data_IF_943952147041
#
_entry.id   IF_943952147041
#
_cell.length_a   1.000
_cell.length_b   1.000
_cell.length_c   1.000
_cell.angle_alpha   90.00
_cell.angle_beta   90.00
_cell.angle_gamma   90.00
#
_symmetry.space_group_name_H-M   'P 1'
#
loop_
_entity.id
_entity.type
_entity.pdbx_description
1 polymer ?
#
# COMPACT_ATOMS: atom_id res chain seq x y z
N UNK A 1 73.00 1.71 -40.55
CA UNK A 1 72.39 1.01 -39.01
C UNK A 1 71.31 2.21 -39.27
N UNK A 2 69.94 0.61 -39.75
CA UNK A 2 68.76 1.31 -39.72
C UNK A 2 68.20 0.13 -39.06
N UNK A 3 67.71 0.44 -37.72
CA UNK A 3 66.46 -0.45 -36.95
C UNK A 3 65.17 -0.56 -37.86
N UNK A 4 64.81 -1.43 -38.18
CA UNK A 4 63.16 -1.36 -39.03
C UNK A 4 62.26 -1.76 -37.19
N UNK A 5 61.52 -0.77 -36.87
CA UNK A 5 60.20 -1.58 -35.98
C UNK A 5 59.37 -2.44 -36.31
N UNK A 6 59.87 -3.79 -35.49
CA UNK A 6 58.71 -4.85 -35.11
C UNK A 6 56.99 -3.82 -34.54
N UNK A 7 56.29 -3.99 -35.68
CA UNK A 7 54.76 -3.38 -35.24
C UNK A 7 54.37 -5.13 -34.88
N UNK A 8 54.00 -5.08 -33.66
CA UNK A 8 53.50 -6.19 -32.99
C UNK A 8 51.87 -5.60 -32.25
N UNK A 9 50.48 -5.43 -33.48
CA UNK A 9 49.35 -5.38 -32.89
C UNK A 9 48.87 -6.27 -32.20
N UNK A 10 48.93 -5.82 -31.03
CA UNK A 10 48.25 -7.45 -29.99
C UNK A 10 46.78 -7.03 -29.96
N UNK A 11 46.06 -7.91 -30.52
CA UNK A 11 44.54 -8.40 -30.23
C UNK A 11 43.94 -8.00 -29.36
N UNK A 12 43.15 -6.52 -29.24
CA UNK A 12 42.68 -6.37 -28.26
C UNK A 12 41.53 -7.56 -27.80
N UNK A 13 41.52 -8.45 -26.87
CA UNK A 13 40.69 -9.86 -26.60
C UNK A 13 39.61 -9.37 -26.03
N UNK A 14 38.19 -8.96 -27.02
CA UNK A 14 36.78 -8.97 -26.50
C UNK A 14 36.62 -10.05 -25.68
N UNK A 15 35.91 -9.61 -24.30
CA UNK A 15 35.86 -9.99 -22.91
C UNK A 15 34.39 -9.98 -23.22
N UNK A 16 33.81 -11.26 -23.34
CA UNK A 16 32.08 -10.83 -23.15
C UNK A 16 31.60 -10.35 -22.30
N UNK A 17 30.16 -9.63 -21.94
CA UNK A 17 29.56 -8.98 -20.72
C UNK A 17 29.38 -10.13 -19.77
N UNK A 18 29.50 -9.88 -18.47
CA UNK A 18 28.86 -11.25 -18.19
C UNK A 18 27.53 -10.97 -18.02
N UNK A 19 26.80 -12.24 -18.02
CA UNK A 19 25.32 -13.12 -18.36
C UNK A 19 24.75 -12.63 -17.13
N UNK A 20 23.35 -11.68 -17.14
CA UNK A 20 22.68 -11.49 -15.95
C UNK A 20 21.64 -12.37 -15.78
N UNK A 21 21.48 -12.79 -14.58
CA UNK A 21 20.98 -14.37 -13.84
C UNK A 21 19.44 -13.45 -13.40
N UNK A 22 18.63 -14.00 -13.83
CA UNK A 22 16.74 -13.91 -13.39
C UNK A 22 17.44 -13.95 -11.95
N UNK A 23 16.40 -12.98 -11.64
CA UNK A 23 16.12 -12.40 -10.25
C UNK A 23 14.96 -13.17 -9.27
N UNK A 24 15.71 -13.89 -8.34
CA UNK A 24 14.74 -14.91 -7.42
C UNK A 24 13.54 -14.17 -7.69
N UNK A 25 12.20 -15.34 -7.63
CA UNK A 25 11.28 -14.38 -7.08
C UNK A 25 10.37 -13.49 -7.95
N UNK A 26 10.97 -13.26 -8.93
CA UNK A 26 9.91 -12.81 -9.85
C UNK A 26 9.88 -13.84 -11.17
N UNK A 27 8.37 -13.20 -12.03
CA UNK A 27 8.03 -14.33 -13.20
C UNK A 27 9.36 -14.48 -14.30
N UNK A 28 8.93 -15.09 -14.70
CA UNK A 28 9.89 -15.51 -16.33
C UNK A 28 9.08 -14.62 -17.48
N UNK A 29 9.21 -13.93 -18.39
CA UNK A 29 8.51 -13.20 -19.13
C UNK A 29 7.83 -14.36 -20.26
N UNK A 30 6.80 -14.39 -20.79
CA UNK A 30 6.70 -15.05 -22.23
C UNK A 30 8.05 -15.28 -23.37
N UNK A 31 8.38 -14.05 -23.81
CA UNK A 31 9.37 -13.76 -24.39
C UNK A 31 11.03 -14.61 -24.42
N UNK A 32 10.90 -15.14 -22.75
CA UNK A 32 12.05 -15.75 -22.63
C UNK A 32 11.97 -16.86 -22.65
N UNK A 33 10.11 -17.57 -22.04
CA UNK A 33 9.93 -18.96 -22.19
C UNK A 33 9.92 -19.35 -23.51
N UNK A 34 9.26 -18.39 -24.78
CA UNK A 34 9.52 -19.04 -26.00
C UNK A 34 11.46 -18.76 -25.90
N UNK A 35 11.95 -18.23 -26.24
CA UNK A 35 13.55 -18.51 -26.11
C UNK A 35 14.01 -19.93 -25.99
N UNK A 36 13.40 -20.17 -24.50
CA UNK A 36 14.08 -21.33 -24.15
C UNK A 36 13.19 -22.73 -24.77
N UNK A 37 12.13 -22.66 -25.39
CA UNK A 37 12.00 -23.64 -25.66
C UNK A 37 12.41 -23.61 -26.91
N UNK A 38 12.22 -22.42 -28.22
CA UNK A 38 13.18 -22.62 -29.45
C UNK A 38 14.49 -23.38 -29.25
N UNK A 39 15.41 -22.98 -28.05
CA UNK A 39 16.64 -23.12 -28.24
C UNK A 39 16.76 -24.63 -27.84
N UNK A 40 15.25 -25.35 -27.31
CA UNK A 40 15.65 -26.43 -26.72
C UNK A 40 14.96 -26.89 -28.09
N UNK A 41 14.00 -26.32 -28.82
CA UNK A 41 14.22 -27.46 -30.10
C UNK A 41 15.63 -27.67 -30.91
N UNK A 42 16.27 -26.41 -30.94
CA UNK A 42 17.10 -26.06 -32.26
C UNK A 42 18.18 -27.41 -31.39
N UNK A 43 19.03 -27.75 -30.28
CA UNK A 43 19.75 -27.97 -30.29
C UNK A 43 18.76 -29.97 -30.50
N UNK A 44 17.32 -30.12 -29.47
CA UNK A 44 17.22 -31.02 -30.43
C UNK A 44 17.21 -32.18 -31.42
N UNK A 45 17.16 -30.85 -32.28
CA UNK A 45 16.94 -31.43 -33.70
C UNK A 45 18.76 -31.48 -34.40
N UNK A 46 19.68 -30.32 -33.74
CA UNK A 46 21.02 -30.61 -34.65
C UNK A 46 21.95 -32.12 -33.62
N UNK A 47 21.45 -32.26 -32.58
CA UNK A 47 22.22 -33.31 -31.85
C UNK A 47 20.85 -34.30 -31.15
N UNK A 48 20.15 -35.53 -31.58
CA UNK A 48 19.30 -36.06 -30.84
C UNK A 48 19.53 -36.81 -29.64
N UNK A 49 20.83 -37.28 -29.41
CA UNK A 49 21.73 -37.92 -28.33
C UNK A 49 21.78 -37.11 -27.11
N UNK A 50 21.91 -36.03 -26.92
CA UNK A 50 22.45 -35.37 -25.77
C UNK A 50 21.41 -35.50 -24.95
N UNK A 51 22.03 -35.66 -23.59
CA UNK A 51 21.01 -35.83 -22.05
C UNK A 51 20.07 -34.62 -22.30
N UNK A 52 19.15 -35.01 -21.69
CA UNK A 52 18.18 -33.52 -21.40
C UNK A 52 18.66 -32.57 -20.42
N UNK A 53 19.35 -32.94 -19.15
CA UNK A 53 20.26 -32.63 -18.95
C UNK A 53 21.12 -31.63 -19.14
N UNK A 54 22.18 -31.85 -19.99
CA UNK A 54 22.57 -31.39 -20.76
C UNK A 54 22.63 -29.72 -21.52
N UNK A 55 21.34 -30.26 -22.25
CA UNK A 55 21.09 -29.41 -22.68
C UNK A 55 20.20 -27.99 -21.99
N UNK A 56 19.62 -28.73 -20.39
CA UNK A 56 19.25 -27.60 -19.68
C UNK A 56 20.37 -27.00 -19.66
N UNK A 57 21.50 -27.63 -18.83
CA UNK A 57 23.08 -26.50 -18.67
C UNK A 57 23.31 -25.61 -19.43
N UNK A 58 23.04 -25.85 -21.18
CA UNK A 58 23.91 -25.01 -22.22
C UNK A 58 22.91 -23.84 -22.01
N UNK A 59 20.83 -23.92 -21.82
CA UNK A 59 20.40 -23.05 -21.76
C UNK A 59 20.25 -22.02 -20.57
N UNK A 60 20.66 -23.14 -19.69
CA UNK A 60 20.60 -22.12 -18.54
C UNK A 60 22.20 -20.95 -18.32
N UNK A 61 23.30 -21.35 -19.20
CA UNK A 61 24.41 -20.70 -19.18
C UNK A 61 24.15 -19.33 -20.10
N UNK A 62 23.62 -20.00 -21.20
CA UNK A 62 23.36 -18.79 -22.32
C UNK A 62 22.33 -17.84 -21.77
N UNK A 63 21.37 -17.89 -21.02
CA UNK A 63 19.62 -17.20 -20.57
C UNK A 63 19.75 -16.97 -18.94
N UNK A 64 20.77 -17.08 -18.19
CA UNK A 64 21.31 -17.37 -17.14
C UNK A 64 19.84 -17.37 -16.20
N UNK A 65 18.96 -18.64 -16.86
CA UNK A 65 17.79 -18.92 -15.92
C UNK A 65 18.22 -20.24 -15.47
N UNK A 66 17.70 -20.23 -13.82
CA UNK A 66 17.71 -21.69 -13.10
C UNK A 66 17.01 -22.84 -13.84
N UNK A 67 17.98 -24.01 -13.50
CA UNK A 67 18.04 -25.32 -14.95
C UNK A 67 16.25 -25.58 -14.14
N UNK A 68 16.23 -25.45 -12.74
CA UNK A 68 14.72 -26.11 -12.53
C UNK A 68 13.83 -25.15 -13.16
N UNK A 69 13.55 -24.08 -13.61
CA UNK A 69 12.59 -23.40 -14.20
C UNK A 69 12.42 -23.85 -15.95
N UNK A 70 13.84 -23.99 -16.22
CA UNK A 70 13.88 -24.55 -17.64
C UNK A 70 13.24 -25.74 -17.67
N UNK A 71 13.92 -27.05 -16.86
CA UNK A 71 12.96 -28.23 -16.99
C UNK A 71 11.70 -28.05 -16.69
N UNK A 72 10.99 -27.29 -15.89
CA UNK A 72 9.60 -27.15 -15.77
C UNK A 72 8.93 -26.46 -16.93
N UNK A 73 9.55 -25.85 -17.79
CA UNK A 73 9.24 -24.81 -18.86
C UNK A 73 9.19 -25.80 -19.94
N UNK A 74 10.28 -26.56 -20.36
CA UNK A 74 10.20 -28.13 -21.15
C UNK A 74 9.40 -29.05 -21.22
N UNK A 75 8.81 -29.37 -19.73
CA UNK A 75 7.89 -30.43 -19.27
C UNK A 75 6.99 -30.04 -19.94
N UNK A 76 6.36 -28.56 -19.34
CA UNK A 76 4.65 -28.41 -19.35
C UNK A 76 4.40 -28.15 -21.07
N UNK A 77 5.71 -27.52 -21.65
CA UNK A 77 5.85 -27.47 -23.36
C UNK A 77 5.82 -28.82 -23.86
N UNK A 78 6.35 -30.29 -23.59
CA UNK A 78 6.05 -31.16 -24.15
C UNK A 78 4.66 -31.53 -23.89
N UNK A 79 4.02 -31.40 -22.30
CA UNK A 79 2.77 -32.03 -22.20
C UNK A 79 1.74 -31.05 -23.01
N UNK A 80 1.66 -29.80 -23.24
CA UNK A 80 1.11 -28.92 -23.76
C UNK A 80 0.71 -27.89 -25.21
N UNK A 81 2.33 -28.92 -25.79
CA UNK A 81 2.26 -27.94 -26.49
C UNK A 81 2.80 -26.80 -27.20
N UNK A 82 2.40 -25.48 -25.62
CA UNK A 82 2.44 -24.18 -25.96
C UNK A 82 3.29 -23.68 -24.80
N UNK A 83 3.65 -22.30 -25.18
CA UNK A 83 4.18 -21.48 -24.02
C UNK A 83 3.33 -20.52 -23.17
N UNK A 84 2.92 -20.81 -22.30
CA UNK A 84 2.05 -20.52 -21.89
C UNK A 84 2.60 -19.00 -20.49
N UNK A 85 2.64 -18.12 -20.52
CA UNK A 85 3.08 -17.07 -19.70
C UNK A 85 2.75 -17.22 -18.21
N UNK A 86 3.78 -16.99 -17.42
CA UNK A 86 3.79 -16.95 -15.79
C UNK A 86 2.42 -16.56 -15.45
N UNK A 87 1.52 -16.80 -14.46
CA UNK A 87 0.40 -16.30 -13.68
C UNK A 87 1.24 -15.50 -13.13
N UNK A 88 1.35 -14.31 -13.00
CA UNK A 88 1.34 -13.05 -12.29
C UNK A 88 0.83 -13.13 -10.40
N UNK A 89 1.05 -13.21 -9.71
CA UNK A 89 -0.06 -13.15 -8.43
C UNK A 89 -0.72 -12.26 -8.51
N UNK A 90 -2.29 -12.81 -8.51
CA UNK A 90 -3.35 -11.77 -8.39
C UNK A 90 -2.86 -11.14 -7.02
N UNK A 91 -3.33 -10.08 -7.47
CA UNK A 91 -4.02 -8.64 -6.25
C UNK A 91 -4.87 -8.98 -5.14
N UNK A 92 -4.75 -9.25 -3.99
CA UNK A 92 -5.56 -9.86 -3.30
C UNK A 92 -6.12 -8.63 -2.77
N UNK A 93 -8.04 -8.65 -3.12
CA UNK A 93 -8.41 -7.35 -2.46
C UNK A 93 -8.46 -6.81 -0.69
N UNK A 94 -8.36 -5.96 -0.47
CA UNK A 94 -8.20 -5.04 0.44
C UNK A 94 -9.43 -5.16 0.96
N UNK A 95 -9.33 -5.04 2.33
CA UNK A 95 -10.88 -4.45 3.01
C UNK A 95 -10.75 -2.89 2.58
N UNK A 96 -10.03 -2.35 2.36
CA UNK A 96 -9.83 -1.17 1.68
C UNK A 96 -10.91 -1.30 0.30
N UNK A 97 -10.62 -1.97 -0.55
CA UNK A 97 -11.03 -1.98 -1.84
C UNK A 97 -12.72 -2.52 -1.71
N UNK A 98 -13.10 -2.76 -0.24
CA UNK A 98 -14.78 -3.14 0.06
C UNK A 98 -15.74 -1.93 0.49
N UNK A 99 -14.74 -0.86 0.97
CA UNK A 99 -15.27 0.47 1.52
C UNK A 99 -15.53 1.72 0.32
N UNK A 100 -16.35 1.99 -0.55
CA UNK A 100 -16.18 3.35 -1.18
C UNK A 100 -16.21 4.46 -0.69
N UNK A 101 -16.27 5.74 -1.26
CA UNK A 101 -16.53 6.48 -0.55
C UNK A 101 -17.75 6.96 -0.02
N UNK A 102 -18.92 6.23 -0.37
CA UNK A 102 -20.23 6.31 -0.06
C UNK A 102 -20.42 5.59 1.58
N UNK A 103 -19.70 4.15 1.52
CA UNK A 103 -19.60 3.47 2.68
C UNK A 103 -18.52 4.27 3.85
N UNK A 104 -17.66 4.84 3.06
CA UNK A 104 -16.75 5.86 4.05
C UNK A 104 -17.54 6.60 4.87
N UNK A 105 -18.47 7.86 3.99
CA UNK A 105 -18.86 8.88 4.49
C UNK A 105 -19.80 8.30 5.26
N UNK A 106 -21.01 7.00 5.10
CA UNK A 106 -21.31 6.42 6.10
C UNK A 106 -20.73 6.22 7.40
N UNK A 107 -20.00 5.67 7.57
CA UNK A 107 -18.97 5.36 8.71
C UNK A 107 -18.75 6.65 9.43
N UNK A 108 -18.38 7.72 8.50
CA UNK A 108 -18.43 9.10 9.01
C UNK A 108 -19.46 9.29 10.09
N UNK A 109 -20.52 9.46 9.03
CA UNK A 109 -21.52 9.54 10.04
C UNK A 109 -22.16 9.29 11.00
N UNK A 110 -21.74 7.58 11.50
CA UNK A 110 -22.14 6.86 12.19
C UNK A 110 -21.13 7.64 13.55
N UNK A 111 -19.67 7.59 13.45
CA UNK A 111 -18.97 8.46 14.32
C UNK A 111 -19.50 9.71 14.75
N UNK A 112 -20.23 10.75 13.90
CA UNK A 112 -20.34 11.92 14.17
C UNK A 112 -21.86 12.05 14.92
N UNK A 113 -22.75 11.28 14.50
CA UNK A 113 -23.89 10.38 15.21
C UNK A 113 -24.22 10.41 16.91
N UNK A 114 -23.03 9.49 17.14
CA UNK A 114 -22.66 8.99 18.32
C UNK A 114 -21.94 10.38 19.41
N UNK A 115 -21.18 10.79 18.59
CA UNK A 115 -20.61 12.12 19.04
C UNK A 115 -21.65 13.32 19.61
N UNK A 116 -22.55 13.47 18.76
CA UNK A 116 -23.48 14.47 18.81
C UNK A 116 -24.63 13.97 20.03
N UNK A 117 -24.97 12.33 20.33
CA UNK A 117 -25.56 12.14 21.05
C UNK A 117 -24.72 12.14 22.64
N UNK A 118 -23.50 13.11 22.61
CA UNK A 118 -23.36 12.68 23.76
C UNK A 118 -22.62 11.63 24.53
N UNK A 119 -22.14 10.74 23.67
CA UNK A 119 -21.60 9.53 24.07
C UNK A 119 -20.21 9.82 23.80
N UNK A 120 -19.49 9.14 23.65
CA UNK A 120 -17.91 9.03 23.39
C UNK A 120 -18.36 7.54 22.35
N UNK A 121 -17.69 7.83 20.97
CA UNK A 121 -17.82 7.00 19.79
C UNK A 121 -16.27 5.92 20.25
N UNK A 122 -16.76 4.77 20.99
CA UNK A 122 -15.74 4.05 21.07
C UNK A 122 -15.89 3.16 19.62
N UNK A 123 -14.79 2.25 19.61
CA UNK A 123 -14.53 1.28 17.95
C UNK A 123 -16.02 0.34 18.51
N UNK A 124 -16.04 -0.27 19.38
CA UNK A 124 -17.33 -1.46 20.10
C UNK A 124 -19.08 -0.53 19.33
N UNK A 125 -18.65 0.33 19.55
CA UNK A 125 -19.61 1.56 19.37
C UNK A 125 -20.44 2.02 18.06
N UNK A 126 -19.24 2.44 17.37
CA UNK A 126 -19.39 2.11 16.37
C UNK A 126 -19.05 0.86 15.34
N UNK A 127 -18.28 -0.08 15.78
CA UNK A 127 -18.75 -1.43 15.17
C UNK A 127 -20.13 -1.74 15.01
N UNK A 128 -20.85 -1.58 16.22
CA UNK A 128 -22.31 -2.12 16.51
C UNK A 128 -23.24 -1.25 15.39
N UNK A 129 -23.20 0.14 15.07
CA UNK A 129 -23.84 0.54 14.48
C UNK A 129 -23.46 0.09 13.15
N UNK A 130 -22.35 0.15 12.84
CA UNK A 130 -21.83 -0.19 11.31
C UNK A 130 -22.56 -1.15 10.82
N UNK A 131 -22.37 -2.30 12.18
CA UNK A 131 -23.00 -4.21 11.46
C UNK A 131 -24.26 -3.89 11.40
N UNK A 132 -24.87 -2.94 11.81
CA UNK A 132 -26.32 -2.79 11.76
C UNK A 132 -27.11 -2.44 10.70
N UNK A 133 -26.07 -1.45 10.41
CA UNK A 133 -26.66 -0.74 8.80
C UNK A 133 -26.09 -1.34 7.74
N UNK A 134 -27.09 -0.57 6.40
CA UNK A 134 -26.41 -1.62 5.05
C UNK A 134 -25.12 -1.32 4.58
N UNK A 135 -24.39 -1.81 5.47
CA UNK A 135 -22.55 -1.81 5.10
C UNK A 135 -21.43 -2.81 4.57
N UNK A 136 -20.74 -3.08 3.86
CA UNK A 136 -20.18 -4.28 3.83
C UNK A 136 -19.33 -4.56 5.50
N UNK A 137 -19.66 -5.62 5.87
CA UNK A 137 -18.99 -6.31 6.89
C UNK A 137 -18.04 -6.39 7.15
N UNK A 138 -17.61 -5.86 8.35
CA UNK A 138 -16.43 -5.30 8.63
C UNK A 138 -15.67 -6.10 10.01
N UNK A 139 -14.48 -6.06 10.20
CA UNK A 139 -13.85 -6.93 11.51
C UNK A 139 -13.50 -5.88 12.12
N UNK A 140 -13.46 -5.97 13.64
CA UNK A 140 -13.00 -4.72 14.72
C UNK A 140 -11.83 -4.20 14.40
N UNK A 141 -10.79 -4.51 14.12
CA UNK A 141 -9.63 -4.16 13.71
C UNK A 141 -9.31 -3.44 12.46
N UNK A 142 -10.27 -3.86 11.26
CA UNK A 142 -10.09 -3.33 10.32
C UNK A 142 -11.47 -1.96 10.39
N UNK A 143 -11.93 -2.06 11.20
CA UNK A 143 -12.64 -0.63 11.32
C UNK A 143 -11.87 0.36 12.33
N UNK A 144 -10.82 -0.16 12.80
CA UNK A 144 -9.93 0.64 13.46
C UNK A 144 -8.91 1.37 12.38
N UNK A 145 -8.59 0.67 11.92
CA UNK A 145 -7.56 0.85 10.64
C UNK A 145 -8.29 2.15 9.46
N UNK A 146 -9.73 1.74 9.19
CA UNK A 146 -10.59 2.46 8.36
C UNK A 146 -10.33 3.87 9.29
N UNK A 147 -11.48 3.98 10.61
CA UNK A 147 -11.26 4.96 11.28
C UNK A 147 -10.17 6.01 11.23
N UNK A 148 -8.65 5.04 10.74
CA UNK A 148 -7.16 5.71 10.90
C UNK A 148 -7.63 6.21 9.47
N UNK A 149 -8.04 5.82 8.36
CA UNK A 149 -7.53 6.13 7.15
C UNK A 149 -8.87 7.20 6.92
N UNK A 150 -9.91 7.43 7.64
CA UNK A 150 -10.92 8.94 7.27
C UNK A 150 -10.61 9.73 8.71
N UNK A 151 -9.36 10.14 9.11
CA UNK A 151 -8.49 10.73 9.78
C UNK A 151 -9.05 11.03 11.16
N UNK A 152 -9.62 10.40 11.62
CA UNK A 152 -10.00 9.70 12.78
C UNK A 152 -8.79 9.73 13.89
N UNK A 153 -8.49 10.27 15.23
CA UNK A 153 -7.55 9.96 16.12
C UNK A 153 -8.07 9.40 17.66
N UNK A 154 -7.23 7.93 17.53
CA UNK A 154 -7.77 8.08 18.63
C UNK A 154 -6.85 8.51 20.11
N UNK A 155 -7.59 9.36 20.86
CA UNK A 155 -7.00 9.83 22.13
C UNK A 155 -7.65 9.61 23.44
N UNK A 156 -6.07 8.80 24.32
CA UNK A 156 -6.25 8.17 25.98
C UNK A 156 -6.99 9.83 26.56
N UNK A 157 -8.12 9.68 27.51
CA UNK A 157 -8.88 10.71 28.20
C UNK A 157 -8.92 10.07 29.77
N UNK A 158 -8.86 11.29 30.46
CA UNK A 158 -8.80 11.55 31.92
C UNK A 158 -9.77 11.39 32.55
N UNK A 159 -11.16 12.04 31.96
CA UNK A 159 -12.39 12.34 32.38
C UNK A 159 -13.87 11.59 31.07
N UNK A 160 -14.57 11.09 31.48
CA UNK A 160 -15.59 10.31 31.27
C UNK A 160 -16.64 11.05 30.14
N UNK A 161 -16.72 12.48 30.36
CA UNK A 161 -17.66 13.27 29.64
C UNK A 161 -17.07 13.59 28.26
N UNK A 162 -18.11 13.41 27.43
CA UNK A 162 -18.02 13.22 25.37
C UNK A 162 -18.21 15.47 25.76
N UNK A 163 -17.60 16.26 25.98
CA UNK A 163 -17.31 17.26 26.05
C UNK A 163 -17.82 17.76 24.89
N UNK A 164 -18.65 17.58 24.45
CA UNK A 164 -20.04 18.71 23.66
C UNK A 164 -20.55 19.78 24.39
N UNK A 165 -19.89 20.79 24.44
CA UNK A 165 -20.12 22.23 25.14
C UNK A 165 -21.58 22.00 24.59
N UNK A 166 -22.44 22.26 25.74
CA UNK A 166 -23.98 22.86 25.72
C UNK A 166 -24.43 23.53 24.30
N UNK A 167 -25.26 23.22 23.64
CA UNK A 167 -25.68 23.94 22.31
C UNK A 167 -25.86 25.19 22.74
N UNK A 168 -26.50 25.77 24.49
CA UNK A 168 -26.97 26.32 24.67
C UNK A 168 -25.79 27.29 25.09
N UNK A 169 -24.28 26.52 25.68
CA UNK A 169 -23.77 27.39 25.62
C UNK A 169 -22.81 27.88 24.43
N UNK A 170 -22.93 27.53 23.27
CA UNK A 170 -22.46 27.73 22.04
C UNK A 170 -23.83 29.19 21.68
N UNK A 171 -24.94 29.14 21.78
CA UNK A 171 -25.89 30.24 21.53
C UNK A 171 -25.63 31.01 22.65
N UNK A 172 -25.06 31.30 23.82
CA UNK A 172 -25.06 32.04 24.93
C UNK A 172 -23.85 32.70 24.19
N UNK A 173 -22.29 32.24 23.88
CA UNK A 173 -21.15 32.30 23.75
C UNK A 173 -21.61 33.75 22.16
N UNK A 174 -22.26 33.13 21.25
CA UNK A 174 -22.77 33.86 19.70
C UNK A 174 -23.82 34.86 20.14
N UNK A 175 -24.50 34.60 20.96
CA UNK A 175 -25.25 36.09 21.71
C UNK A 175 -24.14 37.02 22.52
N UNK A 176 -23.57 36.77 23.01
CA UNK A 176 -22.61 37.95 23.64
C UNK A 176 -21.52 38.54 22.60
N UNK A 177 -20.96 37.64 21.80
CA UNK A 177 -20.11 38.28 20.65
C UNK A 177 -20.25 38.89 19.80
N UNK A 178 -22.37 39.28 19.89
CA UNK A 178 -22.62 39.93 18.88
C UNK A 178 -23.38 41.24 19.42
N UNK A 179 -24.01 40.89 20.86
CA UNK A 179 -23.85 41.93 21.40
C UNK A 179 -23.11 42.93 21.99
N UNK A 180 -21.77 41.97 22.39
CA UNK A 180 -20.38 42.91 22.86
C UNK A 180 -20.39 43.66 21.53
N UNK A 181 -20.10 42.88 20.33
CA UNK A 181 -19.93 43.59 19.15
C UNK A 181 -20.55 45.37 18.75
N UNK A 182 -22.01 45.30 18.81
CA UNK A 182 -22.66 46.19 18.84
C UNK A 182 -22.91 47.44 20.00
N UNK A 183 -22.38 46.93 21.38
CA UNK A 183 -22.08 47.52 22.45
C UNK A 183 -20.47 48.88 22.54
N UNK A 184 -19.72 48.27 21.08
CA UNK A 184 -18.35 48.85 20.93
C UNK A 184 -19.09 49.43 19.56
N UNK A 185 -19.83 49.35 18.62
CA UNK A 185 -20.14 50.17 17.71
C UNK A 185 -21.27 51.09 18.33
N UNK A 186 -21.84 51.51 19.06
CA UNK A 186 -22.51 52.60 19.75
C UNK A 186 -21.71 53.05 20.83
N UNK A 187 -20.41 52.76 20.49
CA UNK A 187 -19.58 53.60 21.16
C UNK A 187 -19.65 53.56 23.15
N UNK A 188 -20.02 52.18 23.52
CA UNK A 188 -20.32 52.19 24.80
C UNK A 188 -19.16 51.68 25.67
N UNK A 189 -18.80 52.35 26.99
CA UNK A 189 -17.51 52.03 27.46
C UNK A 189 -18.00 50.14 28.25
N UNK A 190 -17.06 49.60 27.92
CA UNK A 190 -17.26 47.91 28.44
C UNK A 190 -16.29 48.08 29.58
N UNK A 191 -16.45 47.40 31.04
CA UNK A 191 -15.91 47.47 31.96
C UNK A 191 -16.13 45.75 32.31
N UNK A 192 -14.84 45.55 32.14
CA UNK A 192 -14.82 43.39 33.27
C UNK A 192 -14.32 43.40 34.42
N UNK A 193 -15.30 42.85 34.98
CA UNK A 193 -14.54 42.78 36.36
C UNK A 193 -14.68 41.20 36.88
N UNK A 194 -13.31 40.83 36.94
CA UNK A 194 -13.07 39.16 37.02
C UNK A 194 -12.36 39.39 38.14
N UNK A 195 -12.79 38.21 38.72
CA UNK A 195 -12.36 38.12 40.39
C UNK A 195 -11.66 37.14 40.52
N UNK A 196 -10.32 37.28 40.78
CA UNK A 196 -9.09 37.04 41.14
C UNK A 196 -9.27 36.32 42.13
N UNK A 197 -9.01 35.16 42.93
CA UNK A 197 -8.66 34.94 44.23
C UNK A 197 -7.28 35.03 44.29
N UNK A 198 -7.12 35.94 45.02
CA UNK A 198 -5.69 35.82 45.75
C UNK A 198 -5.98 34.65 46.83
N UNK A 199 -4.99 33.53 46.76
CA UNK A 199 -4.58 32.69 47.69
C UNK A 199 -3.69 33.34 48.04
N UNK A 200 -3.84 33.62 49.38
CA UNK A 200 -3.04 34.82 50.35
C UNK A 200 -2.29 33.53 51.15
N UNK A 201 -0.99 33.43 50.89
CA UNK A 201 0.34 32.09 51.51
C UNK A 201 -0.08 31.81 52.67
N UNK A 202 0.14 30.53 53.39
CA UNK A 202 0.17 29.98 53.89
C UNK A 202 0.09 28.47 54.03
#
# INVERSE_FOLDING_TARGET
MSKASSSSDEDARYVPSPIKKHKMGKAISEEVRIRIVNMYKSITMNEPSISVRQIRKQISDVLGVGERSIQTIITTYKETHKVVASKQKRKKKSFRDLFDEFAKNAVRRHVHSIWFRREIPTIDKIHQTVSADSLPSISRTNLFHLLKDLDFRYCKRSRNSAMAEKNEIFDWRRMYLENIKKYREEGRHIYFLDETWVNAGG
#
